data_IF_738842637725
#
_entry.id   IF_738842637725
#
_cell.length_a   1.000
_cell.length_b   1.000
_cell.length_c   1.000
_cell.angle_alpha   90.00
_cell.angle_beta   90.00
_cell.angle_gamma   90.00
#
_symmetry.space_group_name_H-M   'P 1'
#
loop_
_entity.id
_entity.type
_entity.pdbx_description
1 polymer ?
#
# COMPACT_ATOMS: atom_id res chain seq x y z
N UNK A 1 -21.37 5.07 16.05
CA UNK A 1 -20.29 5.58 16.31
C UNK A 1 -18.97 5.04 17.03
N UNK A 2 -18.13 4.99 15.80
CA UNK A 2 -16.95 4.77 16.40
C UNK A 2 -16.15 5.38 17.81
N UNK A 3 -15.11 5.25 18.32
CA UNK A 3 -14.65 5.61 18.87
C UNK A 3 -13.37 5.73 18.60
N UNK A 4 -12.14 6.83 18.80
CA UNK A 4 -10.72 6.75 18.50
C UNK A 4 -10.48 6.36 20.05
N UNK A 5 -9.56 5.24 19.87
CA UNK A 5 -8.81 4.78 21.03
C UNK A 5 -7.27 5.11 21.35
N UNK A 6 -6.87 5.38 20.10
CA UNK A 6 -5.84 5.13 20.17
C UNK A 6 -4.95 6.54 19.15
N UNK A 7 -4.48 7.91 19.28
CA UNK A 7 -4.51 8.60 18.23
C UNK A 7 -2.52 8.04 18.24
N UNK A 8 -2.55 8.79 16.55
CA UNK A 8 -1.23 8.42 16.18
C UNK A 8 -0.19 7.27 16.49
N UNK A 9 -1.10 5.97 16.49
CA UNK A 9 -0.30 4.39 16.90
C UNK A 9 0.35 4.44 15.43
N UNK A 10 0.62 4.92 14.23
CA UNK A 10 1.38 4.50 13.41
C UNK A 10 2.64 5.82 12.85
N UNK A 11 3.08 5.65 12.77
CA UNK A 11 4.13 6.97 11.97
C UNK A 11 3.91 6.64 10.67
N UNK A 12 3.64 7.17 9.85
CA UNK A 12 2.98 7.43 8.09
C UNK A 12 4.02 8.46 7.66
N UNK A 13 5.10 7.19 6.90
CA UNK A 13 5.79 7.90 5.66
C UNK A 13 5.31 8.24 4.42
N UNK A 14 5.64 9.28 4.27
CA UNK A 14 5.54 10.20 2.50
C UNK A 14 5.86 9.03 1.54
N UNK A 15 4.61 8.92 0.66
CA UNK A 15 4.74 7.60 -0.47
C UNK A 15 4.56 6.70 -0.10
N UNK A 16 4.07 6.34 0.69
CA UNK A 16 3.36 4.75 1.57
C UNK A 16 1.99 5.23 1.51
N UNK A 17 0.95 3.97 1.22
CA UNK A 17 0.10 3.68 2.03
C UNK A 17 -0.28 2.80 2.87
N UNK A 18 -1.16 3.25 3.91
CA UNK A 18 -1.36 2.33 5.08
C UNK A 18 -2.81 2.04 4.83
N UNK A 19 -2.67 0.89 5.10
CA UNK A 19 -4.27 -0.02 5.16
C UNK A 19 -4.28 -1.21 6.28
N UNK A 20 -5.70 -1.61 6.81
CA UNK A 20 -6.21 -2.33 7.90
C UNK A 20 -6.55 -4.04 7.45
N UNK A 21 -5.75 -4.76 7.20
CA UNK A 21 -6.09 -5.92 6.54
C UNK A 21 -7.10 -7.27 7.23
N UNK A 22 -7.72 -8.05 6.49
CA UNK A 22 -8.87 -8.51 7.60
C UNK A 22 -8.43 -9.22 8.52
N UNK A 23 -7.15 -9.11 9.08
CA UNK A 23 -7.21 -9.74 10.16
C UNK A 23 -6.88 -8.45 11.13
N UNK A 24 -7.04 -7.38 10.94
CA UNK A 24 -6.69 -6.43 11.90
C UNK A 24 -5.06 -5.40 11.91
N UNK A 25 -4.10 -6.22 11.08
CA UNK A 25 -2.97 -5.68 10.75
C UNK A 25 -2.75 -4.47 10.07
N UNK A 26 -1.75 -3.69 10.25
CA UNK A 26 -1.55 -2.48 9.23
C UNK A 26 -0.41 -2.87 8.85
N UNK A 27 -0.54 -2.83 7.24
CA UNK A 27 0.05 -2.55 6.22
C UNK A 27 0.80 -1.34 5.56
N UNK A 28 1.51 -1.72 5.11
CA UNK A 28 2.24 -0.35 4.65
C UNK A 28 2.81 -0.87 3.06
N UNK A 29 2.33 -0.37 1.92
CA UNK A 29 2.31 -0.31 0.55
C UNK A 29 3.10 0.98 -0.12
N UNK A 30 3.98 0.99 -1.22
CA UNK A 30 4.65 1.81 -1.82
C UNK A 30 3.52 1.86 -2.90
N UNK A 31 3.48 3.74 -2.91
CA UNK A 31 2.49 4.31 -3.70
C UNK A 31 2.67 4.49 -4.91
N UNK A 32 2.44 3.64 -6.09
CA UNK A 32 2.53 4.23 -7.56
C UNK A 32 1.81 5.06 -7.98
N UNK A 33 3.00 6.55 -7.62
CA UNK A 33 2.81 7.59 -8.15
C UNK A 33 3.31 7.63 -9.67
N UNK A 34 2.01 8.25 -10.34
CA UNK A 34 1.97 7.76 -12.01
C UNK A 34 3.20 8.69 -12.44
N UNK A 35 4.70 8.24 -12.80
CA UNK A 35 5.80 8.97 -12.65
C UNK A 35 6.13 8.17 -14.07
N UNK A 36 6.37 6.75 -14.14
CA UNK A 36 7.09 5.44 -15.17
C UNK A 36 6.18 5.08 -15.93
N UNK A 37 4.82 5.22 -17.18
CA UNK A 37 4.59 3.86 -17.79
C UNK A 37 5.69 2.76 -17.55
N UNK A 38 5.45 1.50 -16.72
CA UNK A 38 6.09 0.46 -16.59
C UNK A 38 5.86 -0.17 -18.31
N UNK A 39 6.53 -0.43 -19.08
CA UNK A 39 6.37 -1.21 -20.05
C UNK A 39 6.10 -2.53 -19.68
N UNK A 40 4.93 -2.61 -20.60
CA UNK A 40 4.30 -4.31 -19.82
C UNK A 40 4.98 -5.22 -20.50
N UNK A 41 5.52 -5.90 -19.27
CA UNK A 41 6.14 -7.06 -19.35
C UNK A 41 6.30 -8.19 -20.57
N UNK A 42 6.91 -8.29 -21.46
CA UNK A 42 6.66 -9.57 -22.66
C UNK A 42 6.44 -10.15 -21.81
N UNK A 43 5.41 -10.91 -22.36
CA UNK A 43 4.78 -12.62 -21.54
C UNK A 43 5.96 -13.13 -22.15
N UNK A 44 6.99 -13.57 -21.52
CA UNK A 44 7.72 -15.06 -21.47
C UNK A 44 6.78 -15.69 -22.35
N UNK A 45 6.78 -16.07 -23.53
CA UNK A 45 6.01 -17.40 -24.61
C UNK A 45 6.63 -18.44 -23.93
N UNK A 46 6.04 -19.56 -22.85
CA UNK A 46 6.08 -20.89 -22.47
C UNK A 46 6.61 -21.97 -23.41
N UNK A 47 7.84 -22.67 -23.85
CA UNK A 47 8.15 -23.28 -24.46
C UNK A 47 7.55 -24.64 -24.47
#
# INVERSE_FOLDING_TARGET
MGKILIKDAVERKKGFLYYIDGKGNVCEAQMARGGTKKKAAKKKAKK
#
